data_IF_286393598278
#
_entry.id   IF_286393598278
#
_cell.length_a   1.000
_cell.length_b   1.000
_cell.length_c   1.000
_cell.angle_alpha   90.00
_cell.angle_beta   90.00
_cell.angle_gamma   90.00
#
_symmetry.space_group_name_H-M   'P 1'
#
loop_
_entity.id
_entity.type
_entity.pdbx_description
1 polymer ?
#
# COMPACT_ATOMS: atom_id res chain seq x y z
N UNK A 1 13.88 30.27 11.79
CA UNK A 1 14.96 30.58 10.74
C UNK A 1 13.72 29.30 9.35
N UNK A 2 13.76 30.09 8.16
CA UNK A 2 13.11 28.89 6.84
C UNK A 2 14.47 28.25 6.73
N UNK A 3 14.70 27.16 6.83
CA UNK A 3 15.42 25.88 5.98
C UNK A 3 15.15 26.24 4.67
N UNK A 4 16.52 26.58 4.13
CA UNK A 4 16.41 26.78 2.77
C UNK A 4 16.06 24.99 2.14
N UNK A 5 15.01 24.97 1.88
CA UNK A 5 15.01 23.62 0.76
C UNK A 5 15.42 23.72 -0.65
N UNK A 6 16.39 22.97 -0.52
CA UNK A 6 17.09 22.89 -2.03
C UNK A 6 15.45 22.47 -3.07
N UNK A 7 15.76 23.63 -4.41
CA UNK A 7 14.66 23.41 -5.45
C UNK A 7 14.48 22.65 -6.09
N UNK A 8 15.41 21.14 -5.96
CA UNK A 8 15.39 20.12 -6.68
C UNK A 8 14.59 18.60 -5.37
N UNK A 9 14.08 19.41 -4.50
CA UNK A 9 13.46 18.54 -3.68
C UNK A 9 12.22 17.23 -3.99
N UNK A 10 12.46 16.31 -4.46
CA UNK A 10 11.61 15.38 -5.47
C UNK A 10 11.19 14.11 -4.40
N UNK A 11 9.46 14.07 -4.43
CA UNK A 11 8.68 13.38 -3.04
C UNK A 11 8.82 12.33 -3.95
N UNK A 12 9.05 11.13 -2.87
CA UNK A 12 8.85 9.42 -3.40
C UNK A 12 7.57 9.33 -3.04
N UNK A 13 6.61 8.74 -3.46
CA UNK A 13 5.31 7.65 -3.17
C UNK A 13 6.54 6.52 -2.99
N UNK A 14 6.10 5.53 -1.17
CA UNK A 14 6.66 4.36 -1.65
C UNK A 14 5.63 3.43 -1.62
N UNK A 15 4.81 3.88 -0.59
CA UNK A 15 3.38 2.77 -0.27
C UNK A 15 1.61 3.69 -0.66
N UNK A 16 1.16 3.33 -1.28
CA UNK A 16 -0.75 3.50 -1.26
C UNK A 16 -1.29 2.66 -1.24
N UNK A 17 -1.96 3.08 -0.26
CA UNK A 17 -3.50 1.72 0.57
C UNK A 17 -4.96 1.92 0.06
N UNK A 18 -5.55 1.42 -0.62
CA UNK A 18 -6.47 1.64 -1.39
C UNK A 18 -7.73 0.41 -1.27
N UNK A 19 -8.67 0.79 -1.39
CA UNK A 19 -10.13 -0.27 -0.98
C UNK A 19 -10.95 -0.08 -2.02
N UNK A 20 -11.12 -1.04 -2.26
CA UNK A 20 -12.15 -1.39 -3.00
C UNK A 20 -13.29 -2.29 -2.99
N UNK A 21 -14.62 -2.35 -3.34
CA UNK A 21 -15.91 -3.09 -2.90
C UNK A 21 -16.15 -4.12 -4.16
N UNK A 22 -16.00 -5.78 -3.88
CA UNK A 22 -16.17 -6.36 -4.50
C UNK A 22 -17.72 -6.64 -5.49
N UNK A 23 -18.78 -6.04 -4.32
CA UNK A 23 -19.97 -6.06 -4.80
C UNK A 23 -20.83 -6.98 -4.52
N UNK A 24 -20.32 -8.35 -3.70
CA UNK A 24 -20.66 -9.68 -3.76
C UNK A 24 -19.60 -10.58 -2.64
N UNK A 25 -20.78 -11.10 -1.65
CA UNK A 25 -20.38 -12.00 -0.78
C UNK A 25 -19.27 -12.99 -1.54
N UNK A 26 -18.14 -13.60 -0.26
CA UNK A 26 -17.19 -14.21 -0.98
C UNK A 26 -16.83 -15.90 -0.23
N UNK A 27 -16.96 -16.40 -0.86
CA UNK A 27 -16.86 -17.93 0.12
C UNK A 27 -14.62 -17.76 -0.33
N UNK A 28 -14.35 -17.31 0.83
CA UNK A 28 -12.91 -17.28 0.97
C UNK A 28 -12.20 -18.60 0.67
N UNK A 29 -12.88 -19.35 1.25
CA UNK A 29 -12.75 -20.81 0.97
C UNK A 29 -12.66 -21.86 -0.07
N UNK A 30 -13.60 -21.44 -1.18
CA UNK A 30 -13.24 -22.09 -2.30
C UNK A 30 -12.42 -21.16 -3.12
N UNK A 31 -12.53 -19.81 -3.11
CA UNK A 31 -11.04 -18.80 -3.15
C UNK A 31 -9.73 -19.33 -3.12
N UNK A 32 -9.70 -19.71 -2.30
CA UNK A 32 -8.09 -20.58 -1.69
C UNK A 32 -8.12 -21.90 -2.17
N UNK A 33 -9.12 -22.53 -2.82
CA UNK A 33 -9.16 -23.74 -3.13
C UNK A 33 -9.13 -23.52 -4.87
N UNK A 34 -9.62 -22.76 -4.83
CA UNK A 34 -9.56 -22.13 -6.42
C UNK A 34 -8.10 -21.92 -7.60
N UNK A 35 -7.64 -21.00 -6.24
CA UNK A 35 -5.97 -20.02 -6.63
C UNK A 35 -5.31 -20.54 -5.72
N UNK A 36 -3.96 -21.21 -6.95
CA UNK A 36 -2.54 -21.24 -6.22
C UNK A 36 -2.09 -20.14 -5.77
N UNK A 37 -2.51 -18.24 -6.30
CA UNK A 37 -1.57 -16.91 -5.61
C UNK A 37 -1.71 -16.46 -4.42
N UNK A 38 -3.16 -17.47 -3.86
CA UNK A 38 -3.54 -17.30 -2.21
C UNK A 38 -3.42 -17.72 -1.16
N UNK A 39 -2.98 -17.13 -0.08
CA UNK A 39 -2.97 -17.92 0.96
C UNK A 39 -4.12 -17.35 2.04
N UNK A 40 -4.74 -18.50 2.22
CA UNK A 40 -6.25 -18.68 3.54
C UNK A 40 -6.11 -19.71 4.65
N UNK A 41 -5.99 -18.34 5.85
CA UNK A 41 -6.07 -20.08 6.96
C UNK A 41 -7.08 -19.40 8.08
N UNK A 42 -8.46 -19.40 8.02
CA UNK A 42 -9.27 -18.97 8.74
C UNK A 42 -9.02 -19.32 10.30
N UNK A 43 -7.96 -19.81 10.83
CA UNK A 43 -7.62 -20.19 11.70
C UNK A 43 -6.49 -18.91 12.72
N UNK A 44 -5.83 -18.95 11.87
CA UNK A 44 -5.27 -17.20 11.48
C UNK A 44 -5.25 -16.27 11.63
N UNK A 45 -6.22 -15.93 10.14
CA UNK A 45 -6.08 -14.76 9.29
C UNK A 45 -8.04 -14.98 8.99
N UNK A 46 -8.60 -13.77 9.01
CA UNK A 46 -9.91 -13.58 8.92
C UNK A 46 -10.23 -13.54 7.12
N UNK A 47 -9.18 -12.98 6.35
CA UNK A 47 -9.09 -12.56 4.98
C UNK A 47 -8.70 -13.45 4.68
N UNK A 48 -8.21 -13.88 2.90
CA UNK A 48 -7.43 -13.72 1.98
C UNK A 48 -6.43 -13.74 1.93
N UNK A 49 -5.47 -13.29 1.36
CA UNK A 49 -4.23 -12.64 1.02
C UNK A 49 -3.66 -13.09 -0.29
N UNK A 50 -3.96 -12.47 -1.50
CA UNK A 50 -3.77 -12.80 -2.70
C UNK A 50 -2.61 -12.27 -3.18
N UNK A 51 -1.58 -12.35 -3.91
CA UNK A 51 -0.06 -11.80 -4.42
C UNK A 51 -0.27 -11.59 -5.78
N UNK A 52 -0.13 -10.82 -6.45
CA UNK A 52 0.52 -10.40 -7.75
C UNK A 52 1.80 -10.02 -8.03
N UNK A 53 2.17 -10.42 -9.16
CA UNK A 53 4.00 -9.46 -8.92
C UNK A 53 4.28 -7.84 -10.17
N UNK A 54 3.12 -8.40 -11.12
CA UNK A 54 3.09 -6.91 -11.98
C UNK A 54 1.46 -6.04 -12.19
N UNK A 55 1.41 -5.39 -11.06
CA UNK A 55 2.32 -4.52 -10.21
C UNK A 55 2.49 -5.32 -9.34
N UNK A 56 3.89 -4.99 -8.31
CA UNK A 56 3.93 -5.98 -7.33
C UNK A 56 3.27 -5.61 -5.83
N UNK A 57 1.75 -6.34 -5.90
CA UNK A 57 0.86 -5.64 -4.79
C UNK A 57 0.37 -6.82 -4.28
N UNK A 58 0.06 -6.38 -2.97
CA UNK A 58 -1.15 -7.25 -1.97
C UNK A 58 -2.18 -6.86 -1.61
N UNK A 59 -3.27 -7.97 -2.28
CA UNK A 59 -4.60 -8.05 -2.06
C UNK A 59 -5.17 -8.40 -0.60
N UNK A 60 -5.68 -7.90 0.42
CA UNK A 60 -6.45 -8.30 1.32
C UNK A 60 -7.78 -8.63 0.96
N UNK A 61 -8.28 -9.67 0.82
CA UNK A 61 -9.96 -9.78 0.26
C UNK A 61 -10.99 -10.70 1.50
N UNK A 62 -11.92 -10.01 1.67
CA UNK A 62 -12.46 -10.45 3.06
C UNK A 62 -14.06 -11.35 2.45
N UNK A 63 -14.81 -11.73 3.61
CA UNK A 63 -15.83 -12.47 2.80
C UNK A 63 -17.26 -11.29 2.85
N UNK A 64 -17.02 -10.50 3.67
CA UNK A 64 -17.98 -9.43 2.75
C UNK A 64 -18.35 -8.41 1.51
N UNK A 65 -16.71 -9.47 0.85
CA UNK A 65 -16.58 -8.19 -0.52
C UNK A 65 -15.72 -7.08 -0.47
N UNK A 66 -15.36 -6.54 0.72
CA UNK A 66 -14.24 -5.45 0.95
C UNK A 66 -12.83 -6.29 0.34
N UNK A 67 -12.14 -5.38 -0.34
CA UNK A 67 -10.78 -5.50 -0.86
C UNK A 67 -9.61 -4.69 -0.59
N UNK A 68 -8.98 -4.76 -0.20
CA UNK A 68 -7.72 -3.89 1.01
C UNK A 68 -6.57 -4.22 -0.53
N UNK A 69 -6.10 -3.64 -1.16
CA UNK A 69 -4.75 -3.35 -1.80
C UNK A 69 -3.36 -2.71 -1.84
N UNK A 70 -2.48 -2.92 -1.29
CA UNK A 70 -1.54 -2.77 -1.01
C UNK A 70 -0.34 -2.95 -1.59
N UNK A 71 0.91 -2.12 -1.50
CA UNK A 71 1.98 -2.48 -1.58
C UNK A 71 2.51 -1.59 -3.31
N UNK A 72 1.35 -0.58 -3.27
CA UNK A 72 1.72 0.11 -4.90
C UNK A 72 2.28 1.46 -4.40
N UNK A 73 3.10 2.04 -5.64
CA UNK A 73 3.46 3.27 -5.21
C UNK A 73 3.52 4.48 -6.12
N UNK A 74 2.25 4.42 -6.43
CA UNK A 74 1.08 5.00 -7.29
C UNK A 74 -0.59 5.00 -7.12
N UNK A 75 -1.07 5.94 -7.08
CA UNK A 75 -2.87 5.77 -7.24
C UNK A 75 -3.34 5.19 -7.98
N UNK A 76 -2.41 5.41 -9.68
CA UNK A 76 -3.12 5.02 -10.85
C UNK A 76 -2.30 3.08 -11.10
N UNK A 77 -1.16 2.56 -10.25
CA UNK A 77 -0.75 1.27 -9.95
C UNK A 77 -1.56 0.72 -8.88
N UNK A 78 -1.99 1.54 -8.24
CA UNK A 78 -2.66 0.84 -7.09
C UNK A 78 -4.13 -0.12 -7.60
N UNK A 79 -4.90 1.51 -8.47
CA UNK A 79 -6.26 0.91 -9.25
C UNK A 79 -6.09 0.31 -10.32
N UNK A 80 -5.13 -0.47 -10.56
CA UNK A 80 -5.01 -1.07 -11.93
C UNK A 80 -4.18 -2.39 -11.16
N UNK A 81 -3.75 -2.13 -9.99
CA UNK A 81 -3.70 -3.65 -9.39
C UNK A 81 -4.70 -4.10 -8.54
N UNK A 82 -5.47 -3.09 -8.48
CA UNK A 82 -7.15 -3.89 -7.49
C UNK A 82 -8.09 -4.72 -8.94
N UNK A 83 -7.79 -3.64 -9.87
CA UNK A 83 -8.55 -4.18 -11.33
C UNK A 83 -8.01 -5.39 -11.53
N UNK A 84 -7.30 -6.12 -11.56
CA UNK A 84 -6.22 -7.09 -11.68
C UNK A 84 -6.80 -7.98 -11.05
N UNK A 85 -6.77 -7.88 -9.59
CA UNK A 85 -7.06 -8.93 -8.64
C UNK A 85 -8.63 -9.42 -8.76
N UNK A 86 -9.39 -7.35 -9.16
CA UNK A 86 -10.87 -8.13 -9.43
C UNK A 86 -11.18 -9.05 -10.23
N UNK A 87 -10.15 -8.72 -11.92
CA UNK A 87 -10.19 -9.49 -12.99
C UNK A 87 -9.87 -10.93 -12.60
N UNK A 88 -8.91 -11.53 -11.89
CA UNK A 88 -8.52 -12.91 -11.45
C UNK A 88 -9.89 -13.52 -10.68
N UNK A 89 -10.14 -12.96 -9.96
CA UNK A 89 -11.34 -13.64 -9.04
C UNK A 89 -12.84 -13.77 -10.33
N UNK A 90 -12.94 -12.63 -11.07
CA UNK A 90 -13.82 -12.80 -12.19
C UNK A 90 -13.67 -14.05 -12.89
N UNK A 91 -12.35 -14.26 -13.37
CA UNK A 91 -11.58 -15.52 -14.22
C UNK A 91 -11.90 -16.91 -13.93
N UNK A 92 -12.10 -16.65 -12.50
CA UNK A 92 -12.35 -18.02 -11.65
C UNK A 92 -13.40 -18.16 -11.19
N UNK A 93 -14.45 -17.54 -11.89
CA UNK A 93 -16.24 -17.56 -12.13
C UNK A 93 -16.35 -17.13 -10.56
N UNK A 94 -16.03 -15.97 -10.09
CA UNK A 94 -16.91 -15.27 -8.68
C UNK A 94 -17.42 -14.11 -8.85
N UNK A 95 -18.97 -14.14 -9.20
CA UNK A 95 -19.48 -12.77 -9.23
C UNK A 95 -18.64 -11.27 -9.07
N UNK A 96 -17.87 -10.98 -9.28
CA UNK A 96 -16.73 -9.53 -8.66
C UNK A 96 -17.15 -8.55 -9.34
N UNK A 97 -17.73 -7.77 -8.98
CA UNK A 97 -17.35 -6.13 -9.50
C UNK A 97 -16.33 -5.07 -8.96
N UNK A 98 -16.37 -4.63 -10.30
CA UNK A 98 -15.26 -3.60 -9.27
C UNK A 98 -16.10 -1.88 -8.99
N UNK A 99 -16.75 -1.68 -7.58
CA UNK A 99 -17.06 -0.58 -7.09
C UNK A 99 -16.22 0.35 -5.73
N UNK A 100 -16.88 1.42 -6.28
CA UNK A 100 -15.97 2.29 -4.55
C UNK A 100 -15.09 2.43 -4.50
N UNK A 101 -13.73 2.05 -6.13
CA UNK A 101 -12.32 2.63 -5.29
C UNK A 101 -12.19 3.82 -4.72
N UNK A 102 -11.38 3.90 -3.72
CA UNK A 102 -11.34 4.68 -3.12
C UNK A 102 -9.88 4.80 -2.41
N UNK A 103 -8.50 5.60 -2.19
CA UNK A 103 -7.33 5.19 -1.50
C UNK A 103 -7.72 5.90 0.04
N UNK A 104 -7.09 5.35 0.67
CA UNK A 104 -7.44 5.20 2.02
C UNK A 104 -5.85 6.07 2.91
N UNK A 105 -4.70 5.27 2.55
CA UNK A 105 -3.34 5.81 2.81
C UNK A 105 -2.75 6.12 1.37
N UNK A 106 -1.09 7.03 1.40
CA UNK A 106 -0.19 6.85 1.37
C UNK A 106 0.75 7.06 2.31
N UNK A 107 1.76 6.32 1.85
CA UNK A 107 3.39 6.88 2.61
C UNK A 107 4.42 7.53 1.20
N UNK A 108 4.54 8.55 1.52
CA UNK A 108 5.80 9.45 0.74
C UNK A 108 6.65 9.63 1.71
N UNK A 109 7.89 9.70 0.97
CA UNK A 109 8.99 9.76 1.60
C UNK A 109 9.92 11.22 0.89
N UNK A 110 10.59 12.36 1.38
CA UNK A 110 11.80 13.46 1.29
C UNK A 110 12.87 13.32 1.71
N UNK A 111 13.58 13.05 0.67
CA UNK A 111 15.73 12.79 1.31
C UNK A 111 15.34 14.31 1.66
N UNK A 112 15.53 14.59 2.52
CA UNK A 112 16.17 15.94 3.09
C UNK A 112 17.64 15.94 3.64
N UNK A 113 18.61 16.74 3.01
CA UNK A 113 19.70 16.24 2.89
C UNK A 113 20.27 17.84 4.35
N UNK A 114 20.37 17.87 5.27
CA UNK A 114 20.55 18.88 5.97
C UNK A 114 21.99 18.84 6.60
N UNK A 115 22.72 19.80 6.17
CA UNK A 115 24.06 19.81 6.89
C UNK A 115 23.85 20.60 8.53
N UNK A 116 23.57 20.24 9.36
CA UNK A 116 23.86 20.24 10.91
C UNK A 116 25.40 20.89 10.95
N UNK A 117 25.35 22.67 10.90
CA UNK A 117 26.50 23.13 11.25
C UNK A 117 26.67 23.24 12.71
N UNK A 118 27.46 22.41 13.13
CA UNK A 118 28.09 22.76 15.10
C UNK A 118 28.70 23.83 15.20
N UNK A 119 28.03 24.70 15.30
CA UNK A 119 28.54 26.05 16.55
C UNK A 119 28.96 25.67 17.61
N UNK A 120 30.79 25.55 16.96
CA UNK A 120 31.49 25.81 18.38
C UNK A 120 31.28 27.02 19.17
N UNK A 121 30.48 27.27 20.21
CA UNK A 121 31.03 28.32 20.86
C UNK A 121 32.10 27.56 22.36
N UNK A 122 33.14 27.92 21.76
CA UNK A 122 34.28 27.85 23.19
C UNK A 122 34.53 28.71 23.39
N UNK A 123 34.01 29.19 24.37
CA UNK A 123 33.91 30.48 25.47
C UNK A 123 35.18 29.54 26.53
N UNK A 124 36.17 30.22 26.24
CA UNK A 124 37.46 30.20 27.19
C UNK A 124 36.84 31.04 28.50
N UNK A 125 36.62 30.30 29.08
CA UNK A 125 37.03 30.94 30.98
C UNK A 125 38.11 30.81 31.50
N UNK A 126 38.96 31.62 31.01
CA UNK A 126 40.21 31.91 31.90
C UNK A 126 40.51 31.91 33.16
N UNK A 127 41.28 30.78 33.71
CA UNK A 127 41.52 30.46 35.22
C UNK A 127 42.23 32.01 35.58
N UNK A 128 41.32 32.79 37.01
CA UNK A 128 42.16 33.32 37.64
C UNK A 128 41.42 33.32 39.09
#
# INVERSE_FOLDING_TARGET
ARLPLCPDTVLFCRNVVSVVDLGCRLDLGAIGKALWNTQYNPKTYTGLIMRIRKPRTTANIYRTGKMICTAACSIEESRQAARRHARILQKAGFPVRFLNFRVINCVCMIPLRIQIIQSSHVTHITSK
#
